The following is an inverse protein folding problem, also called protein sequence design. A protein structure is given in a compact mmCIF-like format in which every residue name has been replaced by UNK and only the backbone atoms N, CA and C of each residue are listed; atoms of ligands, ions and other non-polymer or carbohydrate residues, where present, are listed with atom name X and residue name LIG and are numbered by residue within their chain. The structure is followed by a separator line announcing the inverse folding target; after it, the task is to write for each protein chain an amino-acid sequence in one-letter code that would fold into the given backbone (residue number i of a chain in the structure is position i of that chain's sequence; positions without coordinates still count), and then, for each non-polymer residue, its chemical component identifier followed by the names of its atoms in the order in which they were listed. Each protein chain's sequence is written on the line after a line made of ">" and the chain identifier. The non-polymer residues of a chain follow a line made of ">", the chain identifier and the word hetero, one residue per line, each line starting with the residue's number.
data_IF_922642923243
#
_entry.id   IF_922642923243
#
_cell.length_a   1.000
_cell.length_b   1.000
_cell.length_c   1.000
_cell.angle_alpha   90.00
_cell.angle_beta   90.00
_cell.angle_gamma   90.00
#
_symmetry.space_group_name_H-M   'P 1'
#
loop_
_entity.id
_entity.type
_entity.pdbx_description
1 polymer ?
#
# COMPACT_ATOMS: atom_id res chain seq x y z
N UNK A 1 42.11 -36.32 -6.55
CA UNK A 1 41.38 -35.42 -6.02
C UNK A 1 41.35 -34.79 -5.34
N UNK A 2 41.60 -32.89 -5.21
CA UNK A 2 41.42 -32.17 -4.63
C UNK A 2 39.82 -31.55 -4.07
N UNK A 3 39.37 -31.98 -2.64
CA UNK A 3 38.36 -31.81 -2.29
C UNK A 3 38.28 -29.95 -2.03
N UNK A 4 36.91 -29.43 -3.09
CA UNK A 4 36.56 -27.94 -2.76
C UNK A 4 35.61 -27.74 -2.21
N UNK A 5 36.55 -27.03 -0.74
CA UNK A 5 35.65 -26.42 0.09
C UNK A 5 34.28 -25.74 -0.44
N UNK A 6 33.18 -25.99 0.79
CA UNK A 6 31.70 -25.58 0.43
C UNK A 6 31.70 -23.71 0.84
N UNK A 7 32.94 -23.25 1.10
CA UNK A 7 32.73 -22.00 1.54
C UNK A 7 33.29 -20.65 0.11
N UNK A 8 33.08 -21.64 -0.90
CA UNK A 8 33.88 -20.14 -1.69
C UNK A 8 32.75 -19.79 -2.74
N UNK A 9 31.87 -19.01 -2.23
CA UNK A 9 30.84 -17.90 -2.19
C UNK A 9 31.56 -16.94 -2.88
N UNK A 10 31.24 -17.10 -4.07
CA UNK A 10 31.73 -16.59 -5.74
C UNK A 10 30.92 -14.69 -5.08
N UNK A 11 32.57 -14.18 -4.14
CA UNK A 11 32.12 -12.29 -4.09
C UNK A 11 32.52 -11.93 -5.83
N UNK A 12 31.03 -11.24 -5.98
CA UNK A 12 31.21 -10.64 -7.14
C UNK A 12 32.34 -9.07 -6.73
N UNK A 13 33.42 -8.79 -7.61
CA UNK A 13 34.64 -8.00 -7.20
C UNK A 13 33.29 -6.66 -7.57
N UNK A 14 33.49 -5.94 -6.59
CA UNK A 14 32.99 -4.55 -6.12
C UNK A 14 31.62 -4.46 -5.69
N UNK A 15 30.87 -5.53 -4.73
CA UNK A 15 29.54 -5.49 -4.33
C UNK A 15 30.08 -5.11 -2.61
N UNK A 16 29.87 -3.84 -2.63
CA UNK A 16 29.58 -2.49 -1.21
C UNK A 16 28.56 -4.06 -0.65
N UNK A 17 29.22 -3.57 1.24
CA UNK A 17 27.94 -4.49 1.68
C UNK A 17 26.19 -3.59 1.61
N UNK A 18 25.58 -4.23 1.35
CA UNK A 18 24.22 -4.19 1.23
C UNK A 18 23.77 -3.14 2.04
N UNK A 19 23.79 -2.17 2.51
CA UNK A 19 23.97 -1.30 3.63
C UNK A 19 22.74 -0.76 3.94
N UNK A 20 21.61 -0.88 2.80
CA UNK A 20 20.26 -0.63 2.92
C UNK A 20 19.05 -1.32 2.65
N UNK A 21 19.00 -1.96 3.63
CA UNK A 21 17.48 -2.89 3.35
C UNK A 21 16.69 -2.04 3.88
N UNK A 22 15.09 -2.49 3.14
CA UNK A 22 13.83 -1.79 4.04
C UNK A 22 14.03 -1.80 5.16
N UNK A 23 13.80 -0.76 5.89
CA UNK A 23 13.82 0.04 7.61
C UNK A 23 11.94 -0.21 7.73
N UNK A 24 11.82 -1.15 7.86
CA UNK A 24 9.78 -1.21 8.39
C UNK A 24 9.79 -1.09 9.94
N UNK A 25 9.55 0.46 10.08
CA UNK A 25 8.88 0.53 12.18
C UNK A 25 8.06 -0.78 12.63
N UNK A 26 8.08 -1.38 13.48
CA UNK A 26 7.30 -1.88 13.96
C UNK A 26 5.99 -1.36 14.33
N UNK A 27 4.89 -1.93 14.22
CA UNK A 27 3.36 -1.56 14.58
C UNK A 27 3.49 -1.06 15.71
N UNK A 28 4.01 -1.53 16.79
CA UNK A 28 3.55 -0.75 18.42
C UNK A 28 4.52 0.45 18.07
N UNK A 29 5.59 1.25 17.53
CA UNK A 29 6.12 2.07 17.43
C UNK A 29 5.28 2.89 16.51
N UNK A 30 4.38 2.51 15.45
CA UNK A 30 3.98 3.29 14.49
C UNK A 30 2.44 3.61 15.40
N UNK A 31 2.01 2.80 16.35
CA UNK A 31 0.57 3.00 16.88
C UNK A 31 1.05 4.20 18.17
N UNK A 32 2.18 4.08 18.72
CA UNK A 32 2.41 4.95 19.82
C UNK A 32 2.90 6.58 19.35
N UNK A 33 3.43 6.60 17.81
CA UNK A 33 3.38 7.76 16.72
C UNK A 33 2.69 7.92 15.40
N UNK A 34 1.44 7.45 15.24
CA UNK A 34 0.67 7.37 14.41
C UNK A 34 1.29 8.65 13.11
N UNK A 35 1.45 8.65 11.76
CA UNK A 35 1.42 9.75 10.98
C UNK A 35 -0.15 10.44 10.86
N UNK A 36 0.18 11.48 11.36
CA UNK A 36 -0.98 12.61 11.65
C UNK A 36 -0.87 13.93 10.50
N UNK A 37 -2.16 13.64 9.81
CA UNK A 37 -1.74 15.21 9.04
C UNK A 37 -3.21 15.94 9.50
N UNK A 38 -3.19 17.06 8.56
CA UNK A 38 -4.83 18.27 9.17
C UNK A 38 -5.86 17.49 9.04
N UNK A 39 -6.17 16.34 8.53
CA UNK A 39 -7.66 15.75 8.37
C UNK A 39 -7.64 14.15 9.19
N UNK A 40 -6.79 13.83 8.69
CA UNK A 40 -6.65 12.04 8.98
C UNK A 40 -5.29 11.66 9.78
N UNK A 41 -5.37 10.56 10.85
CA UNK A 41 -4.54 9.75 11.30
C UNK A 41 -4.54 8.06 10.41
N UNK A 42 -3.07 7.88 9.99
CA UNK A 42 -2.98 6.91 9.44
C UNK A 42 -1.99 6.02 10.07
N UNK A 43 -2.89 5.15 11.14
CA UNK A 43 -2.69 4.01 11.91
C UNK A 43 -2.56 2.47 11.58
N UNK A 44 -1.75 1.90 11.80
CA UNK A 44 -1.16 0.58 11.60
C UNK A 44 -2.91 -0.29 11.83
N UNK A 45 -3.00 -0.99 10.57
CA UNK A 45 -4.12 -1.93 10.95
C UNK A 45 -4.10 -3.24 12.38
N UNK A 46 -5.02 -3.15 12.58
CA UNK A 46 -5.46 -4.51 13.78
C UNK A 46 -6.49 -5.45 14.01
N UNK A 47 -6.38 -5.93 14.73
CA UNK A 47 -7.39 -7.34 14.71
C UNK A 47 -8.62 -6.95 14.78
N UNK A 48 -8.41 -5.71 15.69
CA UNK A 48 -9.85 -4.95 16.19
C UNK A 48 -10.86 -4.44 15.60
N UNK A 49 -9.77 -4.39 13.89
CA UNK A 49 -10.35 -3.49 12.91
C UNK A 49 -11.61 -4.04 12.11
N UNK A 50 -11.43 -5.31 12.05
CA UNK A 50 -12.27 -6.15 11.25
C UNK A 50 -13.84 -5.91 10.98
N UNK A 51 -14.54 -5.52 11.98
CA UNK A 51 -15.62 -4.92 11.80
C UNK A 51 -15.92 -3.49 11.54
N UNK A 52 -15.19 -2.91 11.23
CA UNK A 52 -15.26 -1.11 11.00
C UNK A 52 -14.86 -1.26 9.27
N UNK A 53 -13.45 -2.44 9.32
CA UNK A 53 -13.51 -2.53 7.64
C UNK A 53 -14.70 -3.18 6.91
N UNK A 54 -15.21 -4.02 7.88
CA UNK A 54 -16.72 -4.57 6.86
C UNK A 54 -17.69 -3.86 6.62
N UNK A 55 -18.37 -3.45 7.75
CA UNK A 55 -19.15 -1.87 6.90
C UNK A 55 -18.44 -0.54 6.14
N UNK A 56 -17.56 -0.39 5.97
CA UNK A 56 -16.41 0.79 5.30
C UNK A 56 -16.94 0.29 3.96
N UNK A 57 -16.79 -1.29 3.64
CA UNK A 57 -16.62 -2.06 2.28
C UNK A 57 -18.01 -2.28 1.96
N UNK A 58 -18.54 -2.60 2.78
CA UNK A 58 -20.48 -2.86 2.54
C UNK A 58 -21.07 -1.98 2.64
N UNK A 59 -21.11 -0.78 2.88
CA UNK A 59 -21.77 0.18 2.84
C UNK A 59 -20.87 0.86 1.44
N UNK A 60 -19.90 0.89 1.17
CA UNK A 60 -19.59 1.32 -0.57
C UNK A 60 -19.10 0.28 -1.13
N UNK A 61 -19.37 -0.66 -1.46
CA UNK A 61 -19.65 -2.01 -2.13
C UNK A 61 -19.72 -1.64 -3.53
N UNK A 62 -20.60 -1.15 -4.31
CA UNK A 62 -21.09 -1.11 -5.27
C UNK A 62 -20.12 0.06 -6.16
N UNK A 63 -19.36 1.15 -5.03
CA UNK A 63 -18.41 2.28 -5.43
C UNK A 63 -17.00 1.31 -5.69
N UNK A 64 -16.82 0.41 -5.32
CA UNK A 64 -15.87 -0.41 -4.47
C UNK A 64 -15.12 -1.40 -6.03
N UNK A 65 -16.15 -2.21 -5.90
CA UNK A 65 -16.05 -3.52 -6.53
C UNK A 65 -15.94 -3.24 -8.34
N UNK A 66 -16.15 -2.07 -9.18
CA UNK A 66 -15.99 -0.97 -10.39
C UNK A 66 -14.56 -1.10 -10.44
N UNK A 67 -13.27 -1.49 -9.28
CA UNK A 67 -12.19 -1.28 -9.17
C UNK A 67 -11.28 -2.38 -8.79
N UNK A 68 -11.67 -3.14 -7.67
CA UNK A 68 -10.92 -4.13 -6.70
C UNK A 68 -11.37 -5.43 -7.16
N UNK A 69 -10.78 -6.34 -7.03
CA UNK A 69 -11.56 -7.40 -7.30
C UNK A 69 -11.42 -8.44 -6.53
N UNK A 70 -11.29 -8.16 -4.98
CA UNK A 70 -11.37 -8.83 -3.89
C UNK A 70 -12.69 -8.03 -3.48
N UNK A 71 -13.29 -7.22 -3.51
CA UNK A 71 -14.53 -6.86 -2.95
C UNK A 71 -15.54 -7.85 -2.75
N UNK A 72 -16.17 -8.84 -3.97
CA UNK A 72 -16.99 -10.03 -3.91
C UNK A 72 -16.83 -10.96 -3.18
N UNK A 73 -15.56 -11.45 -3.01
CA UNK A 73 -15.12 -12.13 -1.86
C UNK A 73 -15.23 -11.72 -0.43
N UNK A 74 -15.20 -10.49 -0.54
CA UNK A 74 -15.32 -9.96 0.87
C UNK A 74 -17.30 -9.96 1.39
N UNK A 75 -17.66 -11.27 1.59
CA UNK A 75 -18.94 -10.93 1.28
C UNK A 75 -19.40 -11.52 2.85
N UNK A 76 -18.90 -11.36 3.77
CA UNK A 76 -19.18 -11.45 5.27
C UNK A 76 -18.42 -10.87 5.99
N UNK A 77 -18.70 -10.38 7.41
CA UNK A 77 -17.77 -9.62 8.16
C UNK A 77 -16.52 -10.68 9.08
N UNK A 78 -16.65 -12.09 8.17
CA UNK A 78 -15.22 -13.26 8.94
C UNK A 78 -14.18 -12.15 7.66
N UNK A 79 -14.58 -12.32 6.12
CA UNK A 79 -13.14 -11.77 5.59
C UNK A 79 -12.86 -10.71 5.76
N UNK A 80 -13.31 -9.18 6.51
CA UNK A 80 -12.60 -8.48 6.94
C UNK A 80 -11.90 -8.70 7.92
N UNK A 81 -12.28 -9.54 8.93
CA UNK A 81 -11.77 -10.11 10.23
C UNK A 81 -10.23 -10.50 9.56
N UNK A 82 -10.54 -11.49 8.47
CA UNK A 82 -9.32 -12.26 7.83
C UNK A 82 -8.76 -11.37 7.41
N UNK A 83 -8.70 -10.38 6.61
CA UNK A 83 -7.59 -9.41 6.46
C UNK A 83 -7.30 -8.55 6.80
N UNK A 84 -7.82 -7.98 8.07
CA UNK A 84 -6.89 -7.49 9.28
C UNK A 84 -5.66 -8.19 10.17
N UNK A 85 -5.92 -9.93 9.85
CA UNK A 85 -4.86 -10.64 10.39
C UNK A 85 -3.73 -10.31 9.66
N UNK A 86 -4.29 -10.61 8.32
CA UNK A 86 -3.00 -10.81 7.48
C UNK A 86 -2.56 -9.53 6.91
N UNK A 87 -2.73 -8.24 7.70
CA UNK A 87 -2.31 -7.05 7.50
C UNK A 87 -1.15 -7.16 8.61
N UNK A 88 -1.96 -7.50 9.53
CA UNK A 88 -1.20 -7.38 11.00
C UNK A 88 0.24 -8.27 10.57
N UNK A 89 -0.03 -9.59 10.13
CA UNK A 89 0.95 -10.84 10.06
C UNK A 89 1.89 -9.96 8.53
N UNK A 90 1.68 -9.45 7.44
CA UNK A 90 2.44 -9.34 6.91
C UNK A 90 2.98 -8.05 7.34
N UNK A 91 2.87 -7.24 8.36
CA UNK A 91 3.39 -6.17 8.52
C UNK A 91 4.54 -6.80 9.35
N UNK A 92 4.27 -7.76 10.60
CA UNK A 92 4.70 -8.15 11.16
C UNK A 92 6.59 -9.11 10.38
N UNK A 93 6.40 -9.46 9.33
CA UNK A 93 7.21 -10.46 8.59
C UNK A 93 7.63 -9.55 7.20
N UNK A 94 7.27 -8.08 7.30
CA UNK A 94 7.87 -6.23 6.37
C UNK A 94 7.60 -7.18 4.95
N UNK A 95 6.39 -7.60 4.98
CA UNK A 95 5.86 -8.07 3.24
C UNK A 95 5.00 -6.53 2.93
N UNK A 96 4.24 -6.28 3.56
CA UNK A 96 3.32 -4.95 3.25
C UNK A 96 3.26 -3.90 4.91
N UNK A 97 2.71 -3.27 4.66
CA UNK A 97 2.69 -1.64 5.96
C UNK A 97 1.49 -0.82 5.12
N UNK A 98 0.59 -1.77 5.71
CA UNK A 98 -0.94 -0.88 5.64
C UNK A 98 -1.67 0.17 6.96
N UNK A 99 -2.26 1.18 6.43
CA UNK A 99 -2.45 2.00 7.66
C UNK A 99 -4.30 1.64 7.17
N UNK A 100 -5.20 2.00 8.36
CA UNK A 100 -6.11 2.74 8.60
C UNK A 100 -6.60 3.98 8.29
N UNK A 101 -6.85 4.73 7.50
CA UNK A 101 -7.09 6.20 7.08
C UNK A 101 -8.27 6.47 8.40
N UNK A 102 -7.81 7.09 9.53
CA UNK A 102 -9.12 7.19 9.68
C UNK A 102 -9.29 9.02 9.95
N UNK A 103 -10.38 9.51 10.12
CA UNK A 103 -11.00 10.93 10.29
C UNK A 103 -10.20 11.26 12.22
N UNK A 104 -9.14 12.53 11.32
CA UNK A 104 -8.97 12.81 12.94
C UNK A 104 -9.30 13.16 13.77
N UNK A 105 -10.50 13.77 14.23
CA UNK A 105 -11.77 14.18 15.00
C UNK A 105 -12.20 13.16 15.22
N UNK A 106 -13.16 12.26 14.67
CA UNK A 106 -14.60 11.21 14.89
C UNK A 106 -13.57 9.97 15.34
N UNK A 107 -12.22 9.85 14.74
CA UNK A 107 -11.21 8.72 14.76
C UNK A 107 -12.26 7.56 13.52
N UNK A 108 -13.32 7.59 12.85
CA UNK A 108 -14.02 7.05 12.38
C UNK A 108 -12.77 6.65 11.03
N UNK A 109 -13.37 5.06 10.47
CA UNK A 109 -12.16 4.87 9.68
C UNK A 109 -13.02 5.22 8.75
N UNK A 110 -12.38 5.66 7.76
CA UNK A 110 -12.66 6.38 6.27
C UNK A 110 -11.77 5.25 5.04
N UNK A 111 -11.33 4.17 5.27
CA UNK A 111 -10.79 3.72 4.27
C UNK A 111 -9.20 3.26 4.79
N UNK A 112 -8.37 2.78 3.57
CA UNK A 112 -7.08 2.37 4.04
C UNK A 112 -6.34 2.59 2.85
N UNK A 113 -4.88 2.97 3.31
CA UNK A 113 -3.95 3.34 2.32
C UNK A 113 -2.71 2.25 2.71
N UNK A 114 -1.77 1.49 1.66
CA UNK A 114 -0.35 0.61 2.34
C UNK A 114 0.41 0.84 1.24
N UNK A 115 1.35 0.23 1.17
CA UNK A 115 2.80 -0.27 0.63
C UNK A 115 2.85 -1.85 1.16
N UNK A 116 2.20 -2.32 -0.29
CA UNK A 116 2.19 -4.17 -0.88
C UNK A 116 3.47 -4.36 -1.33
N UNK A 117 3.90 -5.42 -1.46
CA UNK A 117 4.98 -5.92 -2.28
C UNK A 117 6.56 -5.41 -1.98
N UNK A 118 6.57 -5.34 -0.64
CA UNK A 118 7.85 -4.63 -0.22
C UNK A 118 9.22 -6.20 -0.49
N UNK A 119 9.74 -5.26 -1.39
CA UNK A 119 11.05 -6.16 -1.75
C UNK A 119 12.26 -5.48 -1.45
N UNK A 120 12.58 -6.35 -0.02
CA UNK A 120 14.04 -5.19 0.72
C UNK A 120 15.23 -5.30 0.20
N UNK A 121 15.64 -6.31 -0.95
CA UNK A 121 16.81 -5.95 -1.58
C UNK A 121 16.43 -4.76 -2.66
N UNK A 122 15.84 -4.38 -3.41
CA UNK A 122 15.20 -3.51 -4.42
C UNK A 122 14.55 -2.22 -3.47
N UNK A 123 14.60 -2.17 -2.06
CA UNK A 123 13.52 -1.29 -1.33
C UNK A 123 12.65 -0.77 -2.62
N UNK A 124 12.02 -1.43 -2.80
CA UNK A 124 10.56 -1.32 -3.51
C UNK A 124 9.51 -1.56 -3.08
N UNK A 125 8.67 -1.06 -3.27
CA UNK A 125 7.03 -1.37 -3.08
C UNK A 125 5.80 -1.01 -4.07
N UNK A 126 4.79 -1.55 -3.47
CA UNK A 126 3.23 -0.41 -4.23
C UNK A 126 2.51 0.02 -3.39
N UNK A 127 2.15 0.83 -4.27
CA UNK A 127 1.11 2.08 -3.15
C UNK A 127 -0.54 1.75 -3.33
N UNK A 128 -0.90 0.99 -2.08
CA UNK A 128 -2.54 0.66 -3.04
C UNK A 128 -3.73 1.80 -2.23
N UNK A 129 -4.66 2.11 -2.14
CA UNK A 129 -5.65 2.50 -1.67
C UNK A 129 -6.76 2.28 -1.80
N UNK A 130 -7.59 2.48 -0.70
CA UNK A 130 -9.17 2.61 -1.20
C UNK A 130 -9.98 3.85 -0.17
N UNK A 131 -11.31 4.07 -0.49
CA UNK A 131 -12.01 5.04 0.39
C UNK A 131 -13.61 4.88 0.46
N UNK A 132 -14.05 4.47 1.61
CA UNK A 132 -15.97 4.64 1.54
C UNK A 132 -15.96 5.82 0.82
N UNK A 133 -17.02 5.15 0.30
CA UNK A 133 -17.79 6.53 -0.67
C UNK A 133 -17.84 7.73 -0.29
N UNK A 134 -18.61 8.03 0.90
CA UNK A 134 -18.71 9.40 1.39
C UNK A 134 -17.59 10.03 1.69
N UNK A 135 -16.63 9.61 1.72
CA UNK A 135 -15.28 10.14 1.77
C UNK A 135 -14.54 10.72 0.92
N UNK A 136 -14.87 9.97 -0.85
CA UNK A 136 -14.03 10.22 -1.57
C UNK A 136 -14.24 12.13 -2.27
N UNK A 137 -14.11 12.79 -2.93
CA UNK A 137 -13.80 13.55 -3.41
C UNK A 137 -13.93 14.72 -2.85
N UNK A 138 -13.15 14.78 -1.71
CA UNK A 138 -13.01 15.60 -0.17
C UNK A 138 -11.31 15.72 -0.81
N UNK A 139 -10.32 15.38 -1.46
CA UNK A 139 -9.20 15.10 -1.09
C UNK A 139 -8.12 14.28 0.32
N UNK A 140 -9.10 13.35 0.43
CA UNK A 140 -8.93 13.03 1.79
C UNK A 140 -7.58 11.54 1.57
N UNK A 141 -7.97 11.18 -0.10
CA UNK A 141 -6.53 10.17 -0.06
C UNK A 141 -5.92 10.57 -0.72
N UNK A 142 -6.08 11.97 -1.43
CA UNK A 142 -4.49 12.88 -2.07
C UNK A 142 -3.37 12.77 -0.71
N UNK A 143 -3.95 13.18 0.41
CA UNK A 143 -3.36 13.38 1.73
C UNK A 143 -3.08 12.28 2.56
N UNK A 144 -3.62 11.29 2.58
CA UNK A 144 -3.36 10.23 3.35
C UNK A 144 -2.21 9.53 2.43
N UNK A 145 -1.97 8.94 1.33
CA UNK A 145 -1.39 8.55 0.34
C UNK A 145 -0.22 9.76 0.29
N UNK A 146 -0.20 10.64 0.10
CA UNK A 146 1.03 11.75 0.41
C UNK A 146 1.91 11.72 1.40
N UNK A 147 1.06 11.36 2.83
CA UNK A 147 1.71 11.13 4.31
C UNK A 147 2.22 9.73 4.02
N UNK A 148 1.43 8.93 3.53
CA UNK A 148 2.04 7.33 3.35
C UNK A 148 3.38 7.28 2.50
N UNK A 149 3.38 8.10 1.04
CA UNK A 149 4.67 7.81 0.19
C UNK A 149 5.75 8.77 1.45
N UNK A 150 5.52 9.83 1.67
CA UNK A 150 6.46 11.17 2.10
C UNK A 150 7.35 9.72 3.37
N UNK A 151 6.40 9.09 4.05
CA UNK A 151 7.09 8.10 5.75
C UNK A 151 7.83 7.08 4.99
N UNK A 152 7.40 6.66 3.38
CA UNK A 152 7.99 5.47 2.70
C UNK A 152 9.27 5.71 2.66
N UNK A 153 9.74 7.11 1.90
CA UNK A 153 10.91 7.73 1.59
C UNK A 153 11.58 7.77 2.91
N UNK A 154 11.24 9.01 3.62
CA UNK A 154 11.91 9.53 4.92
C UNK A 154 12.54 8.46 5.81
N UNK A 155 11.07 7.26 6.06
CA UNK A 155 11.85 6.51 7.58
C UNK A 155 11.74 5.13 7.09
N UNK A 156 11.00 4.81 5.44
CA UNK A 156 11.63 3.11 5.36
C UNK A 156 13.22 2.89 4.43
N UNK A 157 13.38 4.24 4.47
CA UNK A 157 14.08 3.90 3.10
C UNK A 157 14.00 3.23 1.73
N UNK A 158 12.89 3.51 1.44
CA UNK A 158 12.26 3.01 0.09
C UNK A 158 12.94 3.81 -1.35
N UNK A 159 13.41 3.33 -2.04
CA UNK A 159 13.99 3.70 -3.63
C UNK A 159 12.83 4.00 -4.68
N UNK A 160 12.01 3.55 -4.50
CA UNK A 160 11.20 2.72 -5.68
C UNK A 160 9.66 2.67 -4.96
N UNK A 161 8.67 3.62 -5.11
CA UNK A 161 6.88 3.20 -5.03
C UNK A 161 6.47 3.05 -6.50
N UNK A 162 5.81 1.96 -6.88
CA UNK A 162 4.97 1.35 -7.88
C UNK A 162 4.02 2.25 -7.66
N UNK A 163 2.76 2.54 -8.55
CA UNK A 163 1.50 3.16 -8.29
C UNK A 163 1.04 2.26 -9.22
N UNK A 164 -0.17 2.00 -9.28
CA UNK A 164 -1.51 1.07 -11.04
C UNK A 164 -2.74 1.54 -11.02
N UNK A 165 -3.51 1.93 -11.14
CA UNK A 165 -4.75 2.01 -11.63
C UNK A 165 -5.42 1.82 -13.09
N UNK A 166 -6.91 1.41 -12.87
CA UNK A 166 -7.28 0.99 -14.70
C UNK A 166 -7.47 2.35 -15.48
N UNK A 167 -6.77 2.64 -16.44
CA UNK A 167 -6.97 3.59 -17.14
C UNK A 167 -8.11 4.41 -17.63
N UNK A 168 -9.11 3.66 -16.97
CA UNK A 168 -10.62 4.95 -16.93
C UNK A 168 -10.60 5.01 -15.43
N UNK A 169 -10.13 4.96 -14.41
CA UNK A 169 -10.32 5.12 -13.16
C UNK A 169 -10.01 6.67 -12.81
N UNK A 170 -10.56 7.60 -13.50
CA UNK A 170 -10.01 8.95 -13.40
C UNK A 170 -10.01 9.44 -12.25
N UNK A 171 -10.69 8.84 -10.97
CA UNK A 171 -10.38 9.11 -9.50
C UNK A 171 -8.88 9.09 -9.07
N UNK A 172 -8.79 7.77 -9.60
CA UNK A 172 -7.21 7.04 -9.05
C UNK A 172 -6.45 7.64 -9.64
N UNK A 173 -6.38 8.32 -11.05
CA UNK A 173 -5.13 8.67 -11.79
C UNK A 173 -5.31 10.28 -11.40
N UNK A 174 -6.37 10.96 -10.68
CA UNK A 174 -5.62 12.44 -10.42
C UNK A 174 -5.31 12.31 -8.81
N UNK A 175 -5.57 11.44 -8.00
CA UNK A 175 -4.73 10.85 -7.02
C UNK A 175 -2.97 11.10 -7.32
N UNK A 176 -2.52 9.78 -8.42
CA UNK A 176 -1.52 9.50 -8.11
C UNK A 176 -1.07 10.94 -8.99
N UNK A 177 -1.39 11.54 -9.79
CA UNK A 177 -0.96 12.83 -10.81
C UNK A 177 -0.54 13.81 -9.43
N UNK A 178 -1.26 14.16 -8.50
CA UNK A 178 -1.30 15.02 -7.72
C UNK A 178 -0.21 14.53 -6.44
N UNK A 179 0.29 13.55 -6.64
CA UNK A 179 1.32 12.69 -5.93
C UNK A 179 2.95 12.54 -6.37
N UNK A 180 2.90 13.57 -7.69
CA UNK A 180 4.16 13.08 -8.46
C UNK A 180 4.84 11.98 -9.12
N UNK A 181 3.93 11.41 -9.31
CA UNK A 181 4.05 9.68 -10.11
C UNK A 181 4.70 9.93 -11.59
N UNK A 182 5.18 9.62 -11.87
CA UNK A 182 5.46 9.31 -13.49
C UNK A 182 5.10 8.48 -14.09
N UNK A 183 4.07 8.40 -15.02
CA UNK A 183 3.74 7.37 -15.99
C UNK A 183 5.29 6.66 -16.85
N UNK A 184 4.76 5.43 -16.60
CA UNK A 184 5.50 4.21 -17.03
C UNK A 184 5.32 3.51 -18.64
N UNK A 185 3.75 3.28 -18.67
CA UNK A 185 3.29 2.73 -19.93
C UNK A 185 1.78 2.01 -19.29
N UNK A 186 1.16 1.04 -20.00
CA UNK A 186 0.18 0.54 -20.06
C UNK A 186 0.22 -0.97 -20.08
N UNK A 187 -0.06 -1.75 -19.17
CA UNK A 187 -0.11 -2.87 -18.44
C UNK A 187 -1.82 -3.58 -19.15
N UNK A 188 -1.66 -4.30 -20.80
CA UNK A 188 -2.89 -4.27 -20.96
C UNK A 188 -3.69 -5.44 -20.33
N UNK A 189 -5.26 -5.39 -19.88
CA UNK A 189 -5.51 -6.91 -19.31
C UNK A 189 -4.79 -7.08 -17.96
N UNK A 190 -4.40 -6.26 -17.29
CA UNK A 190 -3.70 -6.62 -15.99
C UNK A 190 -4.42 -6.90 -14.72
N UNK A 191 -5.66 -6.92 -15.10
CA UNK A 191 -6.41 -7.20 -14.11
C UNK A 191 -7.92 -7.58 -14.12
N UNK A 192 -8.41 -8.98 -13.62
CA UNK A 192 -10.04 -9.03 -13.64
C UNK A 192 -10.99 -8.40 -13.01
N UNK A 193 -11.46 -8.05 -13.09
CA UNK A 193 -12.91 -7.12 -12.17
C UNK A 193 -14.21 -7.88 -12.53
N UNK A 194 -14.69 -8.14 -11.82
CA UNK A 194 -16.16 -9.15 -12.39
C UNK A 194 -15.46 -9.91 -13.27
N UNK A 195 -16.27 -9.53 -14.08
CA UNK A 195 -15.92 -10.02 -16.21
C UNK A 195 -15.23 -9.53 -17.01
N UNK A 196 -14.46 -8.31 -16.47
CA UNK A 196 -14.05 -7.18 -17.44
C UNK A 196 -12.81 -7.06 -16.85
N UNK A 197 -11.82 -7.34 -18.15
CA UNK A 197 -10.44 -6.88 -17.76
C UNK A 197 -10.24 -6.09 -18.16
N UNK A 198 -8.98 -5.15 -17.13
CA UNK A 198 -8.91 -3.87 -17.13
C UNK A 198 -7.34 -3.85 -17.58
N UNK A 199 -7.38 -2.71 -18.48
CA UNK A 199 -5.83 -2.31 -18.65
C UNK A 199 -4.96 -1.07 -17.37
N UNK A 200 -4.03 -1.34 -16.83
CA UNK A 200 -4.10 -0.74 -15.78
C UNK A 200 -2.32 0.60 -16.58
N UNK A 201 -2.58 1.75 -16.06
CA UNK A 201 -1.58 2.58 -16.19
C UNK A 201 -0.63 2.78 -15.00
N UNK A 202 0.44 2.45 -16.01
CA UNK A 202 1.59 1.83 -14.50
C UNK A 202 2.48 3.67 -14.57
N UNK A 203 2.85 4.07 -12.95
CA UNK A 203 3.40 4.82 -12.73
C UNK A 203 4.20 4.91 -11.28
N UNK A 204 5.18 5.33 -11.22
CA UNK A 204 6.38 5.55 -10.30
C UNK A 204 7.02 6.65 -9.76
N UNK A 205 7.72 6.70 -8.16
CA UNK A 205 7.89 7.61 -8.02
C UNK A 205 9.38 7.04 -7.10
N UNK A 206 10.24 8.10 -7.23
CA UNK A 206 11.43 7.59 -6.59
C UNK A 206 11.81 8.54 -5.54
N UNK A 207 12.92 7.55 -4.93
CA UNK A 207 13.67 8.72 -3.42
C UNK A 207 14.24 9.81 -4.09
N UNK A 208 14.44 9.99 -4.83
CA UNK A 208 15.31 11.82 -6.04
C UNK A 208 14.20 12.46 -6.74
N UNK A 209 13.05 12.05 -6.83
CA UNK A 209 12.36 12.74 -7.74
C UNK A 209 11.65 14.00 -6.86
N UNK A 210 11.93 15.21 -7.65
CA UNK A 210 11.17 16.49 -7.52
C UNK A 210 9.64 16.45 -7.25
#
# INVERSE_FOLDING_TARGET
>A
MKNRDPKDTARYPGSQPIAHLLSIPSRTAMRRSPIETSRVLLVPLELGDGNELWDAVDGSRWHLERWLPWVPFNNAPEASVRYAEACVSDWDAGRAVRFAIRDRQSRELLGVVGLDSCVHLHRSCELGYWLRRDATGRGIMTEAARACVDFAFARMAVHRIRCAAATDNSASLRVIARLGFRFEGIARQAELVGARWLDHAIFARLSGDE
#
